data_IF_709095691129
#
_entry.id   IF_709095691129
#
_cell.length_a   1.000
_cell.length_b   1.000
_cell.length_c   1.000
_cell.angle_alpha   90.00
_cell.angle_beta   90.00
_cell.angle_gamma   90.00
#
_symmetry.space_group_name_H-M   'P 1'
#
loop_
_entity.id
_entity.type
_entity.pdbx_description
1 polymer ?
#
# COMPACT_ATOMS: atom_id res chain seq x y z
N UNK A 1 -4.22 0.29 62.29
CA UNK A 1 -5.32 0.87 61.48
C UNK A 1 -4.99 1.92 60.68
N UNK A 2 -4.70 1.42 58.76
CA UNK A 2 -4.10 2.05 58.10
C UNK A 2 -4.67 1.82 56.85
N UNK A 3 -5.77 3.02 56.55
CA UNK A 3 -6.16 2.55 55.34
C UNK A 3 -5.18 3.27 53.78
N UNK A 4 -5.27 2.40 53.12
CA UNK A 4 -4.68 2.39 51.76
C UNK A 4 -5.70 2.96 50.82
N UNK A 5 -5.89 4.15 50.51
CA UNK A 5 -7.10 4.48 49.33
C UNK A 5 -6.36 4.44 47.98
N UNK A 6 -7.04 3.63 47.17
CA UNK A 6 -7.00 3.22 45.89
C UNK A 6 -7.52 4.57 44.86
N UNK A 7 -6.28 5.03 44.30
CA UNK A 7 -6.97 6.32 43.29
C UNK A 7 -7.37 5.33 41.92
N UNK A 8 -8.46 5.04 41.84
CA UNK A 8 -8.85 4.77 40.21
C UNK A 8 -9.20 5.93 39.36
N UNK A 9 -8.24 6.15 38.56
CA UNK A 9 -8.24 6.85 36.93
C UNK A 9 -9.54 6.69 36.63
N UNK A 10 -10.71 7.29 36.14
CA UNK A 10 -11.81 7.31 35.50
C UNK A 10 -11.55 7.77 34.52
N UNK A 11 -11.15 7.13 33.16
CA UNK A 11 -11.40 7.71 32.25
C UNK A 11 -12.56 7.80 31.68
N UNK A 12 -13.23 8.27 31.27
CA UNK A 12 -14.58 8.55 30.73
C UNK A 12 -14.33 7.60 29.34
N UNK A 13 -15.46 7.10 28.83
CA UNK A 13 -15.65 7.11 27.38
C UNK A 13 -16.22 8.08 26.73
N UNK A 14 -15.65 8.32 25.51
CA UNK A 14 -15.47 8.89 24.46
C UNK A 14 -17.04 9.00 24.40
N UNK A 15 -17.68 10.16 24.50
CA UNK A 15 -18.73 9.76 23.39
C UNK A 15 -19.18 9.51 22.16
N UNK A 16 -20.01 8.21 22.11
CA UNK A 16 -20.41 7.62 20.93
C UNK A 16 -20.68 8.50 19.50
N UNK A 17 -21.09 9.54 19.81
CA UNK A 17 -21.11 10.61 18.60
C UNK A 17 -20.62 11.12 17.69
N UNK A 18 -18.89 11.25 18.47
CA UNK A 18 -17.88 11.69 17.50
C UNK A 18 -16.65 10.53 16.50
N UNK A 19 -17.24 9.35 16.98
CA UNK A 19 -17.03 8.57 15.62
C UNK A 19 -17.84 8.67 14.21
N UNK A 20 -17.25 9.91 13.29
CA UNK A 20 -17.80 9.77 12.07
C UNK A 20 -17.11 8.71 11.44
N UNK A 21 -18.58 7.89 11.07
CA UNK A 21 -18.18 6.41 10.43
C UNK A 21 -17.41 7.11 9.56
N UNK A 22 -16.54 6.02 8.87
CA UNK A 22 -15.60 6.17 7.59
C UNK A 22 -16.15 7.10 6.52
N UNK A 23 -16.79 7.80 5.74
CA UNK A 23 -17.83 8.24 4.69
C UNK A 23 -17.42 7.56 3.64
N UNK A 24 -18.73 6.32 3.12
CA UNK A 24 -18.15 5.30 2.31
C UNK A 24 -17.76 5.91 1.20
N UNK A 25 -16.86 5.32 0.66
CA UNK A 25 -15.80 6.08 -0.36
C UNK A 25 -17.01 5.83 -1.74
N UNK A 26 -17.46 6.40 -2.70
CA UNK A 26 -18.33 6.29 -3.71
C UNK A 26 -17.31 4.66 -4.51
N UNK A 27 -18.10 3.91 -4.50
CA UNK A 27 -17.92 2.78 -5.23
C UNK A 27 -18.99 2.96 -7.09
N UNK A 28 -18.45 3.82 -6.85
CA UNK A 28 -19.22 4.36 -8.67
C UNK A 28 -18.42 3.59 -9.68
N UNK A 29 -17.20 4.00 -10.04
CA UNK A 29 -15.96 3.17 -10.97
C UNK A 29 -16.02 1.66 -10.03
N UNK A 30 -16.21 0.83 -9.90
CA UNK A 30 -15.65 -0.22 -9.02
C UNK A 30 -15.41 -1.24 -10.41
N UNK A 31 -17.00 -1.19 -10.81
CA UNK A 31 -16.84 -1.71 -11.98
C UNK A 31 -15.77 -1.60 -13.24
N UNK A 32 -15.71 -0.63 -13.52
CA UNK A 32 -14.35 -0.02 -14.20
C UNK A 32 -13.42 -0.27 -13.88
N UNK A 33 -12.96 -0.24 -12.66
CA UNK A 33 -11.85 -0.87 -11.74
C UNK A 33 -12.13 -2.22 -11.96
N UNK A 34 -12.73 -2.78 -11.55
CA UNK A 34 -12.88 -4.78 -12.05
C UNK A 34 -12.63 -4.85 -13.29
N UNK A 35 -12.92 -4.69 -14.38
CA UNK A 35 -13.03 -4.61 -15.70
C UNK A 35 -11.29 -4.66 -15.73
N UNK A 36 -11.02 -2.88 -15.98
CA UNK A 36 -9.79 -1.89 -16.30
C UNK A 36 -8.47 -2.24 -15.62
N UNK A 37 -8.43 -2.90 -14.66
CA UNK A 37 -7.94 -3.03 -13.60
C UNK A 37 -6.36 -3.62 -13.46
N UNK A 38 -6.25 -4.56 -14.25
CA UNK A 38 -5.33 -5.44 -14.42
C UNK A 38 -4.99 -6.50 -13.53
N UNK A 39 -5.82 -6.53 -12.25
CA UNK A 39 -5.94 -7.88 -11.39
C UNK A 39 -5.42 -6.49 -10.07
N UNK A 40 -5.18 -5.11 -10.36
CA UNK A 40 -5.10 -4.51 -9.22
C UNK A 40 -6.04 -4.17 -8.19
N UNK A 41 -5.75 -3.92 -7.11
CA UNK A 41 -6.55 -4.02 -5.68
C UNK A 41 -8.03 -3.17 -6.12
N UNK A 42 -8.92 -3.61 -6.11
CA UNK A 42 -10.15 -1.94 -6.39
C UNK A 42 -9.87 -0.88 -5.41
N UNK A 43 -10.04 -1.93 -4.33
CA UNK A 43 -9.44 -0.76 -3.08
C UNK A 43 -8.39 0.26 -3.33
N UNK A 44 -7.49 -0.14 -4.05
CA UNK A 44 -6.33 0.64 -4.13
C UNK A 44 -6.40 1.67 -4.82
N UNK A 45 -6.76 1.18 -6.22
CA UNK A 45 -7.46 2.19 -7.32
C UNK A 45 -8.70 3.10 -6.97
N UNK A 46 -9.55 2.84 -6.25
CA UNK A 46 -10.41 3.87 -5.69
C UNK A 46 -9.71 4.47 -4.64
N UNK A 47 -8.55 4.04 -3.74
CA UNK A 47 -7.56 5.48 -3.21
C UNK A 47 -6.85 6.19 -3.89
N UNK A 48 -6.53 5.84 -4.75
CA UNK A 48 -5.93 6.47 -5.92
C UNK A 48 -6.18 7.68 -6.56
N UNK A 49 -7.74 7.11 -6.98
CA UNK A 49 -8.72 8.12 -7.85
C UNK A 49 -8.99 9.09 -7.13
N UNK A 50 -9.59 8.90 -5.49
CA UNK A 50 -10.00 9.56 -4.86
C UNK A 50 -8.94 10.43 -4.29
N UNK A 51 -7.59 10.30 -3.78
CA UNK A 51 -6.39 11.21 -3.78
C UNK A 51 -6.13 11.85 -5.03
N UNK A 52 -6.32 11.86 -6.61
CA UNK A 52 -5.89 11.84 -7.68
C UNK A 52 -7.20 13.45 -8.36
N UNK A 53 -8.07 12.94 -7.84
CA UNK A 53 -8.68 13.50 -8.49
C UNK A 53 -10.01 13.91 -7.49
N UNK A 54 -10.38 13.26 -6.59
CA UNK A 54 -11.86 12.98 -5.76
C UNK A 54 -12.54 12.56 -6.95
N UNK A 55 -12.23 11.26 -7.22
CA UNK A 55 -13.22 10.93 -8.44
C UNK A 55 -13.65 11.48 -9.46
N UNK A 56 -13.31 12.14 -9.97
CA UNK A 56 -13.84 13.32 -10.82
C UNK A 56 -13.54 12.45 -11.74
N UNK A 57 -13.80 12.67 -13.22
CA UNK A 57 -13.49 11.89 -14.26
C UNK A 57 -13.01 13.04 -15.26
N UNK A 58 -13.90 14.30 -15.22
CA UNK A 58 -13.66 14.87 -15.76
C UNK A 58 -12.53 16.53 -15.21
N UNK A 59 -11.67 15.88 -14.14
CA UNK A 59 -10.12 16.56 -13.80
C UNK A 59 -9.73 16.98 -15.02
N UNK A 60 -9.25 18.04 -15.19
CA UNK A 60 -8.65 18.30 -16.41
C UNK A 60 -7.52 19.74 -15.63
N UNK A 61 -7.27 20.22 -14.34
CA UNK A 61 -6.52 21.15 -13.68
C UNK A 61 -4.82 20.63 -14.22
N UNK A 62 -3.95 21.72 -14.77
CA UNK A 62 -3.24 21.09 -14.79
C UNK A 62 -2.62 20.39 -15.83
N UNK A 63 -1.54 19.26 -15.41
CA UNK A 63 -0.72 18.66 -16.56
C UNK A 63 -1.29 17.60 -16.71
N UNK A 64 -1.98 16.72 -15.30
CA UNK A 64 -2.38 15.55 -15.82
C UNK A 64 -3.88 15.32 -15.55
N UNK A 65 -4.81 14.57 -16.58
CA UNK A 65 -5.81 14.49 -16.52
C UNK A 65 -6.99 13.63 -16.58
N UNK A 66 -8.08 13.16 -15.90
CA UNK A 66 -9.20 12.34 -15.32
C UNK A 66 -9.25 11.90 -14.59
N UNK A 67 -9.96 10.72 -13.95
CA UNK A 67 -10.02 9.79 -13.09
C UNK A 67 -8.87 9.00 -11.86
N UNK A 68 -7.85 9.00 -12.65
CA UNK A 68 -6.49 8.76 -12.16
C UNK A 68 -5.33 9.38 -12.22
N UNK A 69 -5.60 10.67 -13.15
CA UNK A 69 -4.58 12.10 -13.29
C UNK A 69 -3.69 11.89 -14.34
N UNK A 70 -3.72 10.83 -15.30
CA UNK A 70 -2.42 10.79 -16.49
C UNK A 70 -2.56 11.68 -16.78
N UNK A 71 -0.77 12.00 -16.69
CA UNK A 71 0.21 12.94 -17.69
C UNK A 71 0.24 12.39 -19.04
N UNK A 72 0.63 13.34 -19.89
CA UNK A 72 1.03 13.38 -20.94
C UNK A 72 2.02 12.32 -21.78
N UNK A 73 3.24 12.28 -21.19
CA UNK A 73 4.43 11.42 -21.30
C UNK A 73 3.65 9.92 -21.12
N UNK A 74 2.91 9.48 -20.04
CA UNK A 74 2.63 8.56 -19.87
C UNK A 74 1.27 7.51 -21.14
N UNK A 75 0.35 8.91 -21.42
CA UNK A 75 -0.58 8.78 -22.27
C UNK A 75 0.29 8.05 -23.84
N UNK A 76 1.20 9.06 -23.77
CA UNK A 76 2.39 8.89 -25.32
C UNK A 76 2.73 7.65 -25.16
N UNK A 77 3.56 7.16 -23.95
CA UNK A 77 3.93 5.87 -23.97
C UNK A 77 3.27 4.58 -24.07
N UNK A 78 1.95 4.76 -23.53
CA UNK A 78 0.99 3.91 -23.73
C UNK A 78 0.17 3.83 -25.40
N UNK A 79 0.02 5.08 -26.13
CA UNK A 79 -0.21 5.09 -27.31
C UNK A 79 0.89 4.25 -28.47
N UNK A 80 2.35 4.27 -27.71
CA UNK A 80 3.37 3.87 -29.05
C UNK A 80 3.18 2.21 -28.03
N UNK A 81 3.07 1.74 -27.77
CA UNK A 81 2.99 0.59 -27.08
C UNK A 81 1.89 -0.22 -27.53
N UNK A 82 0.35 0.34 -27.24
CA UNK A 82 -1.18 -0.48 -27.96
C UNK A 82 -0.72 0.17 -29.50
N UNK A 83 0.30 0.36 -29.92
CA UNK A 83 -0.36 1.39 -31.66
C UNK A 83 -1.83 2.13 -32.06
N UNK A 84 -2.46 2.37 -30.27
CA UNK A 84 -3.62 3.79 -30.36
C UNK A 84 -2.93 4.91 -30.63
N UNK A 85 -3.97 5.82 -30.86
CA UNK A 85 -4.01 7.04 -31.00
C UNK A 85 -4.84 8.19 -30.09
N UNK A 86 -4.72 7.98 -28.91
CA UNK A 86 -5.42 8.58 -27.95
C UNK A 86 -4.85 10.05 -27.75
N UNK A 87 -5.76 11.23 -27.39
CA UNK A 87 -5.53 12.55 -27.31
C UNK A 87 -5.86 12.87 -25.85
N UNK A 88 -5.19 13.71 -25.66
CA UNK A 88 -5.57 14.09 -23.99
C UNK A 88 -7.04 14.19 -23.30
N UNK A 89 -8.01 14.95 -24.01
CA UNK A 89 -9.16 14.40 -24.50
C UNK A 89 -9.90 13.51 -24.02
N UNK A 90 -9.59 12.71 -24.80
CA UNK A 90 -9.94 10.90 -24.19
C UNK A 90 -9.34 10.51 -22.74
N UNK A 91 -8.28 11.48 -21.99
CA UNK A 91 -8.35 10.99 -20.75
C UNK A 91 -9.53 11.36 -19.92
N UNK A 92 -10.73 12.34 -20.33
CA UNK A 92 -11.50 12.24 -19.76
C UNK A 92 -12.57 11.11 -19.19
N UNK A 93 -12.12 10.50 -20.48
CA UNK A 93 -13.02 9.33 -20.36
C UNK A 93 -12.77 8.14 -19.12
N UNK A 94 -13.17 7.99 -18.19
CA UNK A 94 -12.93 6.81 -17.15
C UNK A 94 -12.15 5.60 -17.72
N UNK A 95 -13.39 4.75 -18.89
CA UNK A 95 -12.60 3.79 -18.68
C UNK A 95 -10.82 3.64 -19.70
N UNK A 96 -10.88 4.96 -20.62
CA UNK A 96 -9.69 4.85 -20.99
C UNK A 96 -8.76 5.33 -20.01
N UNK A 97 -8.68 6.07 -19.17
CA UNK A 97 -8.00 6.84 -18.14
C UNK A 97 -7.49 5.20 -17.45
N UNK A 98 -8.47 4.64 -16.92
CA UNK A 98 -7.91 3.82 -15.99
C UNK A 98 -7.61 2.88 -17.15
N UNK A 99 -7.31 2.41 -17.94
CA UNK A 99 -6.88 1.48 -19.06
C UNK A 99 -5.14 1.84 -18.93
N UNK A 100 -5.16 3.14 -19.17
CA UNK A 100 -3.65 4.01 -19.39
C UNK A 100 -3.13 3.73 -17.99
N UNK A 101 -3.69 3.92 -16.84
CA UNK A 101 -3.00 3.97 -15.66
C UNK A 101 -2.69 2.81 -14.68
N UNK A 102 -3.63 1.54 -15.26
CA UNK A 102 -2.96 0.56 -14.47
C UNK A 102 -2.63 -0.25 -15.61
N UNK A 103 -2.28 0.07 -16.61
CA UNK A 103 -1.05 -0.24 -17.45
C UNK A 103 0.37 0.02 -16.99
N UNK A 104 0.23 1.23 -16.85
CA UNK A 104 1.29 2.10 -16.53
C UNK A 104 1.66 1.32 -14.88
N UNK A 105 1.03 1.58 -13.79
CA UNK A 105 0.92 0.88 -12.41
C UNK A 105 1.43 -0.37 -12.65
N UNK A 106 1.18 -1.57 -13.74
CA UNK A 106 1.49 -2.51 -14.00
C UNK A 106 3.18 -2.76 -14.44
N UNK A 107 3.37 -1.76 -15.29
CA UNK A 107 4.77 -1.70 -15.97
C UNK A 107 5.53 -1.06 -14.42
N UNK A 108 5.58 -0.27 -14.06
CA UNK A 108 5.85 -0.24 -12.50
C UNK A 108 6.36 -1.36 -11.27
N UNK A 109 5.39 -2.03 -11.45
CA UNK A 109 5.71 -3.43 -10.68
C UNK A 109 6.89 -4.76 -11.51
N UNK A 110 6.46 -4.63 -12.86
CA UNK A 110 7.37 -5.22 -13.35
C UNK A 110 8.83 -4.77 -13.64
N UNK A 111 8.99 -3.53 -13.67
CA UNK A 111 10.24 -2.74 -12.87
C UNK A 111 10.76 -3.04 -12.17
N UNK A 112 10.64 -2.72 -10.69
CA UNK A 112 10.74 -3.13 -9.50
C UNK A 112 11.10 -4.60 -9.78
N UNK A 113 10.06 -5.97 -9.93
CA UNK A 113 10.33 -7.10 -9.73
C UNK A 113 11.68 -7.61 -10.54
N UNK A 114 11.57 -7.16 -11.74
CA UNK A 114 12.99 -7.50 -12.08
C UNK A 114 14.32 -6.92 -12.47
N UNK A 115 14.69 -5.49 -11.79
CA UNK A 115 15.34 -4.73 -10.98
C UNK A 115 15.93 -4.90 -9.89
N UNK A 116 14.87 -4.82 -8.68
CA UNK A 116 15.19 -5.18 -7.49
C UNK A 116 14.57 -6.34 -6.93
N UNK A 117 15.17 -7.36 -7.56
CA UNK A 117 14.40 -9.18 -7.46
C UNK A 117 14.35 -9.39 -5.68
N UNK A 118 15.93 -8.82 -4.98
CA UNK A 118 16.55 -9.29 -3.68
C UNK A 118 15.34 -8.49 -2.87
N UNK A 119 14.54 -7.38 -2.92
CA UNK A 119 14.30 -6.07 -2.06
C UNK A 119 12.64 -6.61 -2.45
N UNK A 120 12.27 -6.85 -1.05
CA UNK A 120 10.90 -7.88 -1.05
C UNK A 120 10.09 -6.39 -0.87
N UNK A 121 10.48 -4.99 -0.31
CA UNK A 121 9.62 -3.51 -0.38
C UNK A 121 9.51 -3.38 -2.22
N UNK A 122 10.08 -4.36 -2.33
CA UNK A 122 9.24 -3.86 -4.01
C UNK A 122 8.91 -4.64 -4.92
N UNK A 123 8.62 -6.07 -4.18
CA UNK A 123 8.10 -7.16 -4.83
C UNK A 123 6.19 -6.98 -4.57
N UNK A 124 5.33 -7.14 -5.44
CA UNK A 124 4.04 -7.24 -5.40
C UNK A 124 3.70 -7.94 -4.40
N UNK A 125 3.15 -6.96 -3.29
CA UNK A 125 2.57 -7.62 -1.87
C UNK A 125 1.50 -7.03 -1.74
N UNK A 126 0.66 -6.94 -1.36
CA UNK A 126 -0.43 -5.72 -1.37
C UNK A 126 -1.31 -5.61 0.43
N UNK A 127 -0.67 -6.90 1.01
CA UNK A 127 -0.75 -7.04 2.33
C UNK A 127 1.45 -5.88 3.07
N UNK A 128 1.74 -5.67 2.36
CA UNK A 128 3.21 -5.08 2.36
C UNK A 128 2.95 -3.54 2.44
N UNK A 129 2.59 -2.66 3.62
CA UNK A 129 2.73 -1.52 3.61
C UNK A 129 3.53 -0.55 2.83
N UNK A 130 5.09 -0.80 2.61
CA UNK A 130 6.25 0.03 1.84
C UNK A 130 6.10 -0.25 0.42
N UNK A 131 5.53 -1.86 0.32
CA UNK A 131 5.40 -1.95 -1.30
C UNK A 131 4.29 -1.17 -1.89
N UNK A 132 3.23 -0.80 -1.32
CA UNK A 132 2.19 0.52 -1.46
C UNK A 132 2.75 1.40 -2.06
N UNK A 133 3.45 2.06 -0.70
CA UNK A 133 3.81 2.99 -0.74
C UNK A 133 5.43 3.50 -2.10
N UNK A 134 5.99 2.58 -1.92
CA UNK A 134 6.94 2.65 -3.23
C UNK A 134 6.67 2.49 -4.35
N UNK A 135 5.41 1.74 -4.71
CA UNK A 135 4.77 2.08 -5.59
C UNK A 135 4.01 3.01 -6.10
N UNK A 136 3.56 3.47 -5.12
CA UNK A 136 2.21 4.68 -5.07
C UNK A 136 3.65 6.08 -5.43
N UNK A 137 4.88 5.90 -5.00
CA UNK A 137 5.93 6.65 -5.12
C UNK A 137 6.09 6.61 -6.19
N UNK A 138 6.12 5.44 -7.16
CA UNK A 138 6.65 5.54 -8.54
C UNK A 138 5.71 5.97 -9.38
N UNK A 139 4.96 5.73 -9.09
CA UNK A 139 3.46 6.59 -9.86
C UNK A 139 3.56 8.03 -9.76
N UNK A 140 3.98 8.47 -8.89
CA UNK A 140 3.64 10.06 -8.31
C UNK A 140 4.86 10.97 -8.73
N UNK A 141 5.98 10.17 -8.14
CA UNK A 141 7.35 10.77 -8.53
C UNK A 141 8.53 10.31 -9.35
N UNK A 142 8.18 9.27 -10.06
CA UNK A 142 8.67 8.35 -11.15
C UNK A 142 9.00 7.36 -10.65
N UNK A 143 9.46 5.67 -11.70
CA UNK A 143 10.07 5.05 -10.89
C UNK A 143 11.01 4.50 -11.91
N UNK A 144 11.86 5.17 -12.50
CA UNK A 144 12.63 4.64 -13.82
C UNK A 144 14.02 4.31 -12.74
N UNK A 145 14.96 3.46 -13.25
CA UNK A 145 16.36 3.27 -13.13
C UNK A 145 17.58 4.37 -13.12
N UNK A 146 17.00 5.04 -14.37
CA UNK A 146 18.19 6.77 -14.69
C UNK A 146 17.82 7.56 -13.49
N UNK A 147 16.52 7.59 -12.61
CA UNK A 147 16.30 9.18 -11.48
C UNK A 147 15.19 8.76 -11.03
N UNK A 148 13.79 7.76 -10.81
CA UNK A 148 12.65 7.73 -10.28
C UNK A 148 13.41 6.52 -8.98
N UNK A 149 12.03 5.78 -8.70
CA UNK A 149 12.46 5.09 -7.33
C UNK A 149 13.46 4.01 -7.05
N UNK A 150 13.82 3.59 -8.49
CA UNK A 150 14.47 2.47 -9.12
C UNK A 150 15.98 2.93 -8.88
N UNK A 151 16.17 4.29 -8.91
CA UNK A 151 17.54 4.96 -8.71
C UNK A 151 18.16 4.98 -8.20
N UNK A 152 17.58 5.15 -6.70
CA UNK A 152 17.36 5.26 -5.50
C UNK A 152 17.66 4.09 -4.45
N UNK A 153 16.91 2.90 -5.13
CA UNK A 153 16.88 1.43 -4.94
C UNK A 153 17.88 1.01 -5.03
N UNK A 154 18.49 1.10 -5.84
CA UNK A 154 19.97 0.82 -6.37
C UNK A 154 20.94 1.38 -5.57
N UNK A 155 20.88 3.16 -4.98
CA UNK A 155 21.59 3.37 -4.49
C UNK A 155 21.68 2.83 -2.76
N UNK A 156 20.56 2.62 -2.62
CA UNK A 156 20.26 2.02 -0.82
C UNK A 156 20.79 0.38 -0.85
N UNK A 157 20.37 -0.60 -1.87
CA UNK A 157 20.75 -1.78 -1.96
C UNK A 157 22.64 -1.83 -2.03
N UNK A 158 23.33 -1.06 -2.68
CA UNK A 158 25.06 -0.92 -2.60
C UNK A 158 24.99 -0.26 -1.74
N UNK A 159 24.43 0.40 -0.75
CA UNK A 159 24.74 0.80 0.30
C UNK A 159 24.46 -0.32 1.67
N UNK A 160 23.99 -0.92 1.07
CA UNK A 160 23.22 -1.79 2.41
C UNK A 160 22.08 -1.56 3.05
N UNK A 161 21.38 -0.16 3.10
CA UNK A 161 20.74 0.49 3.35
C UNK A 161 18.96 -0.16 3.21
N UNK A 162 18.15 -0.41 4.27
CA UNK A 162 16.65 -1.03 4.07
C UNK A 162 16.13 0.25 2.72
N UNK A 163 15.45 -0.70 1.64
CA UNK A 163 14.94 0.28 0.50
C UNK A 163 13.26 0.33 1.28
N UNK A 164 13.02 1.37 1.67
CA UNK A 164 11.83 1.65 2.97
C UNK A 164 11.32 2.96 1.64
N UNK A 165 10.25 3.15 2.12
CA UNK A 165 9.43 4.57 1.46
C UNK A 165 10.41 5.96 2.01
N UNK A 166 10.89 5.97 3.13
CA UNK A 166 11.09 6.83 3.95
C UNK A 166 12.98 6.95 3.48
N UNK A 167 13.41 5.58 3.32
CA UNK A 167 15.00 6.07 2.66
C UNK A 167 14.76 6.58 1.34
N UNK A 168 14.09 6.11 0.83
CA UNK A 168 13.50 6.46 -0.89
C UNK A 168 13.47 8.55 -1.14
N UNK A 169 13.17 8.67 0.16
CA UNK A 169 12.96 10.17 -0.04
C UNK A 169 14.11 10.76 0.60
N UNK A 170 15.00 10.11 1.65
CA UNK A 170 15.70 11.10 2.58
C UNK A 170 17.23 10.60 1.16
N UNK A 171 17.07 9.47 1.01
CA UNK A 171 18.84 9.26 0.12
C UNK A 171 18.45 9.65 -1.53
N UNK A 172 17.00 10.44 -1.96
CA UNK A 172 17.10 11.21 -3.32
C UNK A 172 17.94 11.86 -4.08
N UNK A 173 18.46 12.68 -3.58
CA UNK A 173 19.65 13.60 -3.58
C UNK A 173 20.85 13.49 -3.79
N UNK A 174 21.29 12.40 -2.82
CA UNK A 174 22.35 11.73 -2.47
C UNK A 174 22.37 10.68 -3.82
N UNK A 175 21.53 9.52 -4.11
CA UNK A 175 21.63 9.18 -5.75
C UNK A 175 21.42 10.06 -6.66
N UNK A 176 21.13 11.25 -7.03
CA UNK A 176 21.13 11.97 -8.06
C UNK A 176 19.85 11.51 -8.76
N UNK A 177 18.82 11.39 -7.93
CA UNK A 177 17.65 11.25 -8.20
C UNK A 177 16.57 12.71 -8.42
N UNK A 178 15.80 12.18 -8.87
CA UNK A 178 14.84 13.76 -9.25
C UNK A 178 14.67 14.64 -8.46
N UNK A 179 14.23 15.57 -8.31
CA UNK A 179 13.71 16.75 -6.87
C UNK A 179 12.66 15.95 -6.41
N UNK A 180 12.18 15.77 -7.51
CA UNK A 180 10.18 15.27 -6.53
C UNK A 180 10.53 14.11 -5.60
N UNK A 181 11.28 13.15 -5.49
CA UNK A 181 11.67 12.41 -4.46
C UNK A 181 12.00 13.27 -3.34
N UNK A 182 12.98 14.27 -3.50
CA UNK A 182 12.91 15.58 -2.54
C UNK A 182 11.56 15.90 -1.90
N UNK A 183 10.57 15.84 -2.17
CA UNK A 183 9.50 16.67 -1.97
C UNK A 183 9.14 16.29 -0.90
N UNK A 184 8.65 16.91 0.44
CA UNK A 184 7.76 16.04 1.26
C UNK A 184 6.82 16.20 1.47
N UNK A 185 5.74 17.18 0.94
CA UNK A 185 4.67 17.09 0.23
C UNK A 185 3.93 16.00 -0.69
N UNK A 186 4.90 15.81 -1.41
CA UNK A 186 4.30 14.48 -2.29
C UNK A 186 4.58 12.85 -1.66
N UNK A 187 5.63 13.14 -0.63
CA UNK A 187 5.86 11.52 0.52
C UNK A 187 4.34 11.50 1.44
N UNK A 188 4.35 12.92 1.74
CA UNK A 188 2.64 12.62 2.45
C UNK A 188 1.74 12.77 1.71
N UNK A 189 1.12 12.76 0.62
CA UNK A 189 0.51 12.67 -0.40
C UNK A 189 0.30 11.07 -0.52
N UNK A 190 1.59 10.40 -0.88
CA UNK A 190 2.18 8.97 -0.95
C UNK A 190 1.32 8.07 -0.10
N UNK A 191 1.70 8.14 1.47
CA UNK A 191 1.34 7.57 2.40
C UNK A 191 -0.17 7.74 2.46
N UNK A 192 -0.41 9.43 1.93
CA UNK A 192 -2.55 9.10 2.31
C UNK A 192 -3.20 8.45 1.54
N UNK A 193 -2.34 7.85 0.52
CA UNK A 193 -3.07 6.99 -0.38
C UNK A 193 -3.03 5.48 0.43
N UNK A 194 -2.06 4.94 0.83
CA UNK A 194 -1.87 3.62 1.46
C UNK A 194 -2.59 3.69 2.70
N UNK A 195 -3.22 4.55 3.68
CA UNK A 195 -4.04 4.60 4.60
C UNK A 195 -5.14 4.65 4.01
N UNK A 196 -5.54 5.54 3.14
CA UNK A 196 -6.94 5.48 2.14
C UNK A 196 -7.37 3.94 1.81
N UNK A 197 -6.18 3.08 1.35
CA UNK A 197 -6.34 1.68 0.93
C UNK A 197 -6.71 0.79 1.77
N UNK A 198 -5.93 1.05 3.14
CA UNK A 198 -6.41 0.14 4.08
C UNK A 198 -7.84 0.53 4.26
N UNK A 199 -8.06 1.47 4.55
CA UNK A 199 -9.31 2.00 5.38
C UNK A 199 -10.58 1.40 4.04
N UNK A 200 -10.09 1.64 3.35
CA UNK A 200 -11.08 1.21 1.72
C UNK A 200 -11.51 -0.60 1.94
N UNK A 201 -10.32 -0.86 2.70
CA UNK A 201 -10.03 -2.58 2.12
C UNK A 201 -10.44 -3.90 3.35
N UNK A 202 -10.45 -2.34 4.83
CA UNK A 202 -11.02 -3.16 5.93
C UNK A 202 -12.44 -2.69 5.77
N UNK A 203 -13.25 -1.81 5.06
CA UNK A 203 -14.64 -1.47 5.43
C UNK A 203 -15.32 -2.48 4.48
N UNK A 204 -14.81 -3.06 3.53
CA UNK A 204 -15.48 -4.25 2.91
C UNK A 204 -15.72 -5.46 3.56
N UNK A 205 -15.03 -5.86 4.70
CA UNK A 205 -15.09 -6.76 5.81
C UNK A 205 -16.58 -6.42 6.76
N UNK A 206 -16.76 -4.91 7.12
CA UNK A 206 -17.52 -5.28 7.91
C UNK A 206 -18.93 -4.81 7.11
N UNK A 207 -18.86 -4.22 5.65
CA UNK A 207 -20.02 -4.25 5.14
C UNK A 207 -20.91 -6.01 4.40
N UNK A 208 -20.19 -7.04 5.25
CA UNK A 208 -20.72 -8.14 4.69
C UNK A 208 -21.79 -8.93 5.51
N UNK A 209 -21.41 -8.94 7.25
CA UNK A 209 -22.41 -9.45 8.01
C UNK A 209 -22.03 -8.98 9.46
N UNK A 210 -21.44 -7.65 9.38
CA UNK A 210 -21.72 -6.89 10.76
C UNK A 210 -20.61 -7.51 11.96
N UNK A 211 -19.91 -8.49 12.13
CA UNK A 211 -18.73 -9.20 12.72
C UNK A 211 -17.53 -8.79 12.51
N UNK A 212 -16.81 -8.70 13.77
CA UNK A 212 -15.44 -7.63 13.34
C UNK A 212 -14.39 -9.37 13.56
N UNK A 213 -14.00 -9.44 12.56
CA UNK A 213 -12.99 -10.61 12.22
C UNK A 213 -11.57 -10.01 12.64
N UNK A 214 -11.27 -10.95 13.22
CA UNK A 214 -9.85 -10.35 13.80
C UNK A 214 -8.74 -10.83 12.55
N UNK A 215 -8.42 -10.47 12.04
CA UNK A 215 -7.01 -10.43 10.94
C UNK A 215 -6.92 -11.71 10.26
N UNK A 216 -7.36 -12.15 9.44
CA UNK A 216 -6.99 -12.77 8.16
C UNK A 216 -6.57 -12.47 6.89
N UNK A 217 -6.19 -12.39 6.23
CA UNK A 217 -6.28 -11.98 5.01
C UNK A 217 -5.60 -13.17 3.92
N UNK A 218 -6.78 -13.45 3.52
CA UNK A 218 -6.07 -14.56 2.44
C UNK A 218 -6.36 -13.94 1.42
N UNK A 219 -5.86 -13.34 0.81
CA UNK A 219 -5.89 -13.40 -0.82
C UNK A 219 -5.12 -14.87 -1.69
N UNK A 220 -5.75 -15.26 -2.55
CA UNK A 220 -5.57 -16.66 -2.68
C UNK A 220 -4.04 -16.68 -3.07
N UNK A 221 -2.98 -17.03 -2.59
CA UNK A 221 -1.79 -17.86 -2.95
C UNK A 221 -1.96 -18.19 -4.08
N UNK A 222 -1.14 -18.01 -5.12
CA UNK A 222 -0.78 -18.66 -6.22
C UNK A 222 0.03 -20.04 -5.69
N UNK A 223 -0.21 -20.92 -5.54
CA UNK A 223 0.05 -22.59 -4.89
C UNK A 223 1.19 -22.76 -5.93
N UNK A 224 2.26 -22.87 -5.62
CA UNK A 224 3.36 -23.55 -5.68
C UNK A 224 2.69 -25.09 -5.77
N UNK A 225 2.78 -26.24 -7.14
CA UNK A 225 2.23 -27.17 -6.89
C UNK A 225 2.94 -28.22 -6.17
N UNK A 226 2.58 -28.45 -5.39
CA UNK A 226 3.52 -29.95 -4.07
C UNK A 226 4.20 -29.97 -3.52
N UNK A 227 3.04 -29.60 -2.14
CA UNK A 227 3.40 -30.05 -0.93
C UNK A 227 2.16 -30.79 0.04
N UNK A 228 2.25 -32.03 -0.39
CA UNK A 228 1.32 -33.40 0.32
C UNK A 228 1.55 -33.16 2.18
N UNK A 229 0.49 -32.81 2.86
CA UNK A 229 0.58 -33.25 4.12
C UNK A 229 -0.47 -34.10 4.75
N UNK A 230 -0.29 -35.16 4.41
CA UNK A 230 -0.68 -36.22 4.80
C UNK A 230 0.13 -36.84 6.14
N UNK A 231 0.18 -36.44 7.31
CA UNK A 231 0.59 -37.20 7.90
C UNK A 231 1.13 -36.31 9.14
N UNK A 232 1.00 -34.94 9.96
CA UNK A 232 1.86 -34.52 10.49
C UNK A 232 0.63 -34.33 12.16
N UNK A 233 1.29 -34.93 13.14
CA UNK A 233 1.05 -35.17 14.39
C UNK A 233 -0.07 -33.80 15.06
N UNK A 234 -1.45 -34.15 16.22
CA UNK A 234 -2.18 -33.10 16.32
C UNK A 234 -1.52 -32.11 17.33
N UNK A 235 -0.57 -32.33 17.76
CA UNK A 235 0.30 -31.13 18.73
C UNK A 235 1.31 -30.25 18.20
N UNK A 236 1.48 -29.81 16.72
CA UNK A 236 1.97 -28.83 16.39
C UNK A 236 0.41 -27.60 15.50
N UNK A 237 -0.55 -28.26 15.90
CA UNK A 237 -1.42 -27.17 15.57
C UNK A 237 -1.97 -26.00 16.59
N UNK A 238 -1.06 -26.10 18.10
CA UNK A 238 -1.18 -24.98 18.97
C UNK A 238 -0.31 -23.77 18.95
N UNK A 239 0.89 -24.22 18.37
CA UNK A 239 2.20 -23.26 18.59
C UNK A 239 2.28 -21.93 17.74
N UNK A 240 0.94 -22.51 16.71
CA UNK A 240 0.83 -20.56 16.03
C UNK A 240 0.08 -19.67 16.80
N UNK A 241 -0.62 -20.28 17.97
CA UNK A 241 -1.70 -19.53 18.36
C UNK A 241 -1.25 -18.36 19.69
N UNK A 242 0.22 -18.79 20.23
CA UNK A 242 0.42 -18.38 21.28
C UNK A 242 1.39 -16.68 20.94
N UNK A 243 2.01 -16.73 20.12
CA UNK A 243 2.78 -16.21 19.29
C UNK A 243 2.19 -14.46 19.00
N UNK A 244 1.30 -14.40 19.09
CA UNK A 244 -0.04 -13.26 18.78
C UNK A 244 -0.29 -12.17 19.79
N UNK A 245 0.27 -12.47 21.08
CA UNK A 245 -0.84 -12.03 22.00
C UNK A 245 0.87 -11.03 23.01
N UNK A 246 2.05 -11.09 23.02
CA UNK A 246 3.37 -10.78 23.63
C UNK A 246 3.72 -9.33 23.48
N UNK A 247 2.88 -8.72 22.30
CA UNK A 247 3.75 -7.62 21.63
C UNK A 247 3.25 -6.16 22.19
N UNK A 248 2.71 -6.00 23.23
CA UNK A 248 2.14 -4.57 23.46
C UNK A 248 2.67 -4.55 25.14
N UNK A 249 3.63 -4.21 25.47
CA UNK A 249 3.83 -2.70 26.54
C UNK A 249 4.03 -3.44 27.86
N UNK A 250 5.09 -3.42 28.32
CA UNK A 250 6.10 -3.46 28.96
C UNK A 250 5.87 -4.33 30.61
N UNK A 251 7.30 -4.42 31.23
CA UNK A 251 7.88 -4.57 32.33
C UNK A 251 8.65 -5.68 32.93
N UNK A 252 9.95 -5.26 33.03
CA UNK A 252 10.54 -5.87 34.44
C UNK A 252 11.66 -6.74 33.93
N UNK A 253 12.91 -6.88 34.16
CA UNK A 253 13.99 -7.01 34.91
C UNK A 253 14.17 -8.25 35.64
N UNK A 254 14.64 -9.46 35.61
CA UNK A 254 15.31 -10.04 36.28
C UNK A 254 16.22 -11.67 35.89
N UNK A 255 17.30 -11.20 35.40
CA UNK A 255 18.81 -12.24 35.24
C UNK A 255 18.67 -12.97 36.78
N UNK A 256 18.07 -14.21 36.46
CA UNK A 256 18.70 -15.52 37.62
C UNK A 256 19.26 -16.45 37.13
N UNK A 257 20.56 -16.74 36.65
CA UNK A 257 21.30 -17.90 36.38
C UNK A 257 21.02 -19.17 38.07
N UNK A 258 20.63 -19.88 37.18
CA UNK A 258 20.54 -21.65 37.29
C UNK A 258 21.22 -22.82 36.37
N UNK A 259 22.64 -22.94 36.94
CA UNK A 259 22.63 -24.47 35.96
C UNK A 259 22.12 -25.74 37.14
N UNK A 260 22.14 -26.71 35.86
CA UNK A 260 22.50 -28.15 36.89
C UNK A 260 22.38 -28.94 35.58
N UNK A 261 23.79 -29.15 35.06
CA UNK A 261 24.18 -30.75 35.35
C UNK A 261 26.15 -30.83 34.91
#
# INVERSE_FOLDING_TARGET
>A
MLVTATVAAIVAPMPADLQEAPMPTSQKYDVIFRKHGRGLPVPFLRALAKRESNLNPREANGPAWGLLQVIRVVLNDYNKRHGTSYQRTDLLDPVINTRIATDTISRIIRSYERNHPGVLNMQENWSNPEFIKLLTAGWNSGYSEAGGVGRVADYLERKGIPVTHDNVFEYAAQAGATQHLSNPGRQRWQRSVVDLFYTMAAGRLTSLDGTLSPFLFLFPHVTPAGLSLSGAPQTWKWAIVIGALAGAGMIGYAIWRGQDV
#
